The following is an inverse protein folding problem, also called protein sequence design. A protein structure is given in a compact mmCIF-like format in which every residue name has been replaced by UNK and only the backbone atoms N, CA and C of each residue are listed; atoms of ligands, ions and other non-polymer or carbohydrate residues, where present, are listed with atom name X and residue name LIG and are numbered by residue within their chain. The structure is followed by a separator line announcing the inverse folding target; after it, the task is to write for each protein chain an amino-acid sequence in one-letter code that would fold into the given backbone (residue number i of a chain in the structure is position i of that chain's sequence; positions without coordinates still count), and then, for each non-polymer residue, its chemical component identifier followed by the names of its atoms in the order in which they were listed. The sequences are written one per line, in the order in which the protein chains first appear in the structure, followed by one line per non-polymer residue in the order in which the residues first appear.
data_IF_000002849308
#
_entry.id   IF_000002849308
#
_cell.length_a   1.000
_cell.length_b   1.000
_cell.length_c   1.000
_cell.angle_alpha   90.00
_cell.angle_beta   90.00
_cell.angle_gamma   90.00
#
_symmetry.space_group_name_H-M   'P 1'
#
loop_
_entity.id
_entity.type
_entity.pdbx_description
1 polymer ?
#
# COMPACT_ATOMS: atom_id res chain seq x y z
N UNK A 1 -8.89 20.07 7.03
CA UNK A 1 -8.35 18.65 7.01
C UNK A 1 -6.98 18.63 6.77
N UNK A 2 -6.54 17.63 7.26
CA UNK A 2 -4.49 17.42 6.62
C UNK A 2 -4.79 17.46 4.86
N UNK A 3 -3.74 17.21 4.36
CA UNK A 3 -4.14 17.22 3.15
C UNK A 3 -2.52 15.82 2.46
N UNK A 4 -2.57 15.11 3.62
CA UNK A 4 -1.71 14.08 3.52
C UNK A 4 -2.45 13.07 4.29
N UNK A 5 -3.16 11.73 3.34
CA UNK A 5 -3.42 10.54 3.54
C UNK A 5 -2.16 10.07 4.33
N UNK A 6 -2.23 9.16 5.51
CA UNK A 6 -1.18 8.37 6.33
C UNK A 6 -2.20 6.93 6.43
N UNK A 7 -1.35 5.95 4.94
CA UNK A 7 -1.85 4.65 4.73
C UNK A 7 -1.03 3.81 5.68
N UNK A 8 -1.96 3.05 6.82
CA UNK A 8 -1.28 2.33 7.94
C UNK A 8 -1.31 0.89 7.65
N UNK A 9 -1.10 -0.12 8.82
CA UNK A 9 -0.91 -1.71 8.48
C UNK A 9 -2.74 -1.93 7.97
N UNK A 10 -2.44 -2.85 6.73
CA UNK A 10 -3.54 -3.51 6.45
C UNK A 10 -3.03 -4.76 6.58
N UNK A 11 -3.88 -5.96 7.05
CA UNK A 11 -3.46 -7.44 7.13
C UNK A 11 -4.98 -7.70 6.35
N UNK A 12 -4.21 -8.59 5.57
CA UNK A 12 -5.35 -9.87 4.50
C UNK A 12 -4.67 -10.88 4.81
N UNK A 13 -5.76 -11.98 5.53
CA UNK A 13 -5.39 -13.26 6.14
C UNK A 13 -5.30 -14.26 4.96
N UNK A 14 -4.16 -14.93 4.78
CA UNK A 14 -4.39 -15.67 3.47
C UNK A 14 -5.41 -17.13 3.71
N UNK A 15 -4.98 -17.56 4.61
CA UNK A 15 -6.39 -18.49 4.99
C UNK A 15 -7.65 -18.21 4.81
N UNK A 16 -7.99 -17.11 5.18
CA UNK A 16 -9.64 -16.60 4.90
C UNK A 16 -9.54 -16.41 3.10
N UNK A 17 -8.68 -15.62 2.49
CA UNK A 17 -8.48 -15.15 0.45
C UNK A 17 -8.83 -16.91 0.21
N UNK A 18 -8.39 -17.94 0.89
CA UNK A 18 -7.53 -19.59 0.19
C UNK A 18 -9.06 -20.25 0.30
N UNK A 19 -10.02 -19.64 1.45
CA UNK A 19 -11.20 -20.09 1.95
C UNK A 19 -12.10 -19.70 0.49
N UNK A 20 -12.39 -18.53 0.78
CA UNK A 20 -13.49 -17.57 -0.32
C UNK A 20 -13.01 -18.17 -1.93
N UNK A 21 -11.82 -18.41 -2.30
CA UNK A 21 -11.28 -18.79 -3.59
C UNK A 21 -11.95 -20.47 -3.90
N UNK A 22 -11.91 -21.23 -2.92
CA UNK A 22 -12.72 -23.01 -2.68
C UNK A 22 -13.89 -22.21 -2.85
N UNK A 23 -15.23 -21.65 -2.32
CA UNK A 23 -16.25 -21.49 -1.79
C UNK A 23 -16.61 -20.85 -3.79
N UNK A 24 -16.27 -20.42 -4.19
CA UNK A 24 -16.11 -19.26 -5.55
C UNK A 24 -15.19 -20.11 -6.69
N UNK A 25 -15.25 -21.19 -7.45
CA UNK A 25 -13.74 -21.49 -7.61
C UNK A 25 -13.75 -20.68 -9.13
N UNK A 26 -14.91 -20.49 -9.87
CA UNK A 26 -15.36 -20.07 -11.38
C UNK A 26 -14.77 -17.52 -10.90
N UNK A 27 -15.28 -17.67 -9.53
CA UNK A 27 -15.54 -16.12 -9.55
C UNK A 27 -14.18 -15.44 -9.60
N UNK A 28 -13.49 -15.51 -8.83
CA UNK A 28 -12.80 -14.36 -8.09
C UNK A 28 -10.56 -15.03 -9.64
N UNK A 29 -11.36 -14.14 -10.82
CA UNK A 29 -9.82 -14.18 -11.54
C UNK A 29 -9.74 -12.86 -12.07
N UNK A 30 -8.10 -12.93 -11.67
CA UNK A 30 -7.44 -11.71 -11.91
C UNK A 30 -7.53 -10.39 -10.67
N UNK A 31 -7.46 -11.09 -8.77
CA UNK A 31 -7.33 -10.31 -8.19
C UNK A 31 -7.48 -11.09 -6.79
N UNK A 32 -8.30 -11.69 -7.01
CA UNK A 32 -8.39 -13.16 -5.81
C UNK A 32 -7.06 -13.28 -4.76
N UNK A 33 -6.18 -12.92 -4.58
CA UNK A 33 -5.27 -13.11 -4.21
C UNK A 33 -4.91 -12.28 -3.37
N UNK A 34 -4.14 -12.73 -2.16
CA UNK A 34 -3.92 -11.63 -0.78
C UNK A 34 -3.39 -10.29 -1.29
N UNK A 35 -2.48 -10.22 -2.39
CA UNK A 35 -2.06 -8.79 -2.80
C UNK A 35 -3.08 -8.14 -3.81
N UNK A 36 -3.55 -8.89 -4.42
CA UNK A 36 -5.25 -8.25 -5.19
C UNK A 36 -6.05 -7.83 -3.97
N UNK A 37 -6.05 -8.17 -3.11
CA UNK A 37 -7.12 -7.76 -2.39
C UNK A 37 -6.99 -6.88 -1.25
N UNK A 38 -5.04 -6.66 -0.95
CA UNK A 38 -4.28 -5.62 0.02
C UNK A 38 -4.51 -4.98 -1.30
N UNK A 39 -4.56 -4.75 -2.16
CA UNK A 39 -4.18 -3.66 -3.22
C UNK A 39 -5.90 -2.78 -3.42
N UNK A 40 -6.65 -3.83 -3.54
CA UNK A 40 -7.95 -3.05 -3.86
C UNK A 40 -8.45 -2.08 -2.23
N UNK A 41 -7.84 -2.82 -1.24
CA UNK A 41 -8.81 -2.54 0.22
C UNK A 41 -7.61 -0.89 0.27
N UNK A 42 -6.23 -0.81 -0.39
CA UNK A 42 -5.58 0.64 -0.44
C UNK A 42 -5.71 1.48 -1.60
N UNK A 43 -6.48 0.32 -2.48
CA UNK A 43 -7.30 1.85 -3.38
C UNK A 43 -8.07 2.45 -3.08
N UNK A 44 -9.46 1.61 -1.99
CA UNK A 44 -10.38 2.22 -1.77
C UNK A 44 -9.83 3.06 -0.42
N UNK A 45 -8.85 3.01 -0.12
CA UNK A 45 -8.51 4.09 1.11
C UNK A 45 -7.92 5.34 -0.11
N UNK A 46 -7.22 5.88 -0.90
CA UNK A 46 -6.89 6.35 -1.49
C UNK A 46 -7.74 6.94 -1.77
N UNK A 47 -8.99 6.35 -2.48
CA UNK A 47 -10.04 6.89 -3.34
C UNK A 47 -10.86 7.95 -2.32
N UNK A 48 -10.97 7.27 -1.07
CA UNK A 48 -11.60 7.90 0.19
C UNK A 48 -10.96 9.12 0.56
N UNK A 49 -9.69 9.36 0.68
CA UNK A 49 -8.72 9.98 0.96
C UNK A 49 -8.73 11.55 0.29
N UNK A 50 -8.65 10.68 -1.19
CA UNK A 50 -8.94 11.85 -2.51
C UNK A 50 -10.67 12.66 -2.26
N UNK A 51 -11.99 11.95 -1.77
CA UNK A 51 -12.81 12.70 -1.58
C UNK A 51 -12.77 13.37 -0.59
N UNK A 52 -12.10 13.50 0.58
CA UNK A 52 -11.76 13.64 1.86
C UNK A 52 -10.61 15.03 1.59
N UNK A 53 -10.05 15.47 0.39
CA UNK A 53 -9.05 16.77 -0.29
C UNK A 53 -7.73 16.01 0.13
N UNK A 54 -7.26 15.18 0.35
CA UNK A 54 -5.96 14.38 0.40
C UNK A 54 -5.50 14.68 -0.99
N UNK A 55 -4.18 14.98 -0.94
CA UNK A 55 -3.49 15.20 -2.60
C UNK A 55 -2.23 14.20 -2.10
N UNK A 56 -1.69 13.93 -1.16
CA UNK A 56 -0.10 12.82 -1.15
C UNK A 56 -0.69 12.16 -0.06
N UNK A 57 -0.66 10.54 -0.51
CA UNK A 57 -0.41 9.73 0.65
C UNK A 57 1.02 9.58 0.98
N UNK A 58 0.98 8.62 1.83
CA UNK A 58 2.23 8.64 2.87
C UNK A 58 2.02 7.12 3.75
N UNK A 59 3.22 6.13 3.50
CA UNK A 59 3.33 5.11 4.55
C UNK A 59 4.90 4.96 5.34
N UNK A 60 4.86 4.59 6.59
CA UNK A 60 6.40 3.94 6.65
C UNK A 60 6.29 2.76 6.94
N UNK A 61 7.42 1.94 6.22
CA UNK A 61 7.73 0.88 6.46
C UNK A 61 8.72 0.46 7.19
N UNK A 62 8.24 0.18 8.38
CA UNK A 62 8.66 -0.22 9.75
C UNK A 62 9.86 -0.98 9.77
N UNK A 63 11.11 -0.83 9.85
CA UNK A 63 11.95 -1.52 9.98
C UNK A 63 12.19 -2.62 11.62
N UNK A 64 11.97 -3.24 12.04
CA UNK A 64 11.20 -4.90 12.92
C UNK A 64 12.12 -5.35 13.06
N UNK A 65 12.12 -5.54 11.31
CA UNK A 65 12.57 -7.57 10.93
C UNK A 65 12.96 -6.89 9.12
N UNK A 66 14.53 -7.48 9.44
CA UNK A 66 14.87 -7.30 8.18
C UNK A 66 14.21 -7.60 6.93
N UNK A 67 14.06 -9.11 6.73
CA UNK A 67 13.49 -9.78 5.54
C UNK A 67 11.79 -8.60 5.14
N UNK A 68 11.14 -8.58 6.24
CA UNK A 68 9.58 -8.00 5.82
C UNK A 68 9.92 -6.44 5.26
N UNK A 69 10.60 -5.31 5.85
CA UNK A 69 11.05 -4.35 5.79
C UNK A 69 11.67 -4.12 4.48
N UNK A 70 12.38 -5.30 3.66
CA UNK A 70 12.67 -5.00 2.84
C UNK A 70 12.07 -5.14 1.60
N UNK A 71 11.21 -5.90 1.70
CA UNK A 71 9.65 -6.59 1.30
C UNK A 71 8.88 -5.83 0.81
N UNK A 72 8.54 -4.96 2.23
CA UNK A 72 7.51 -3.52 2.24
C UNK A 72 8.00 -2.33 1.32
N UNK A 73 9.45 -2.04 1.48
CA UNK A 73 9.79 -0.84 0.55
C UNK A 73 9.70 -1.44 -1.01
N UNK A 74 9.91 -2.29 -1.20
CA UNK A 74 10.25 -3.14 -2.42
C UNK A 74 8.58 -3.44 -2.92
N UNK A 75 7.75 -3.79 -2.00
CA UNK A 75 6.16 -4.10 -2.90
C UNK A 75 5.61 -2.46 -2.77
N UNK A 76 5.71 -1.47 -2.24
CA UNK A 76 5.32 -0.25 -2.21
C UNK A 76 6.13 0.40 -3.12
N UNK A 77 7.23 0.54 -3.45
CA UNK A 77 7.97 1.03 -4.47
C UNK A 77 8.02 0.69 -5.67
N UNK A 78 7.13 -0.57 -6.16
CA UNK A 78 7.18 -1.37 -7.16
C UNK A 78 5.33 -0.70 -7.34
N UNK A 79 5.06 -0.71 -6.27
CA UNK A 79 3.43 0.06 -6.90
C UNK A 79 3.28 1.29 -6.74
N UNK A 80 4.31 2.32 -6.85
CA UNK A 80 4.10 3.35 -7.26
C UNK A 80 4.87 4.68 -6.28
N UNK A 81 4.94 4.10 -4.94
CA UNK A 81 5.85 5.21 -4.26
C UNK A 81 7.01 5.75 -4.31
N UNK A 82 7.47 6.86 -3.33
CA UNK A 82 8.95 6.73 -3.70
C UNK A 82 9.40 7.33 -2.17
N UNK A 83 10.95 6.30 -2.15
CA UNK A 83 11.41 6.63 -0.94
C UNK A 83 11.63 8.16 -1.03
N UNK A 84 11.10 8.87 0.58
CA UNK A 84 11.69 10.24 1.12
C UNK A 84 12.86 10.12 2.19
N UNK A 85 13.14 9.41 2.64
CA UNK A 85 13.84 9.37 3.93
C UNK A 85 14.00 8.39 4.45
N UNK A 86 14.94 7.51 5.36
CA UNK A 86 14.63 6.50 6.48
C UNK A 86 14.83 7.66 7.40
N UNK A 87 13.71 7.31 8.64
CA UNK A 87 13.42 7.82 9.98
C UNK A 87 14.08 6.75 10.66
N UNK A 88 15.17 7.51 11.13
CA UNK A 88 16.05 6.92 12.77
C UNK A 88 15.63 7.78 13.98
N UNK A 89 16.62 7.05 14.82
CA UNK A 89 16.73 7.66 16.17
C UNK A 89 16.83 9.20 16.38
N UNK A 90 17.17 10.03 15.70
CA UNK A 90 17.86 11.11 15.97
C UNK A 90 16.77 11.96 16.36
N UNK A 91 17.21 13.19 17.00
CA UNK A 91 16.08 14.14 17.35
C UNK A 91 15.18 14.67 16.26
N UNK A 92 15.72 14.89 14.84
CA UNK A 92 14.87 15.36 13.44
C UNK A 92 14.17 14.47 12.90
N UNK A 93 13.82 13.10 13.53
CA UNK A 93 13.61 12.27 13.47
C UNK A 93 11.98 11.92 14.47
N UNK A 94 11.73 12.86 15.30
CA UNK A 94 10.72 12.31 16.36
C UNK A 94 10.03 12.70 15.80
N UNK A 95 9.39 13.78 15.29
CA UNK A 95 8.13 13.99 14.41
C UNK A 95 7.62 12.65 14.00
N UNK A 96 8.54 12.79 12.78
CA UNK A 96 7.67 11.33 11.99
C UNK A 96 7.68 10.42 13.15
N UNK A 97 8.73 9.66 14.16
CA UNK A 97 7.85 8.42 15.25
C UNK A 97 6.61 8.99 15.63
N UNK A 98 6.44 9.75 16.41
CA UNK A 98 5.21 10.46 16.92
C UNK A 98 3.99 9.95 15.87
N UNK A 99 4.12 10.29 14.73
CA UNK A 99 2.73 9.78 13.39
C UNK A 99 3.19 8.30 13.24
N UNK A 100 4.23 7.54 13.38
CA UNK A 100 4.15 6.10 12.93
C UNK A 100 4.50 5.51 14.09
N UNK A 101 5.23 5.69 14.89
CA UNK A 101 5.17 4.85 16.27
C UNK A 101 6.80 4.29 16.19
N UNK A 102 7.69 4.21 15.10
CA UNK A 102 9.22 3.36 14.82
C UNK A 102 9.56 4.00 13.77
N UNK A 103 11.01 2.99 14.04
CA UNK A 103 12.30 3.54 12.74
C UNK A 103 12.07 3.27 11.15
N UNK A 104 12.41 3.37 10.14
CA UNK A 104 12.16 2.73 8.82
C UNK A 104 11.93 3.89 7.97
N UNK A 105 11.82 3.14 6.60
CA UNK A 105 11.65 3.54 5.21
C UNK A 105 10.04 4.81 5.27
N UNK A 106 10.27 6.00 4.78
CA UNK A 106 9.26 6.33 4.73
C UNK A 106 9.24 6.90 3.26
N UNK A 107 8.00 6.65 2.87
CA UNK A 107 7.44 7.10 1.53
C UNK A 107 6.48 7.81 0.85
N UNK A 108 6.09 8.24 0.28
CA UNK A 108 5.17 9.45 -0.33
C UNK A 108 5.36 9.27 -1.68
N UNK A 109 4.21 9.52 -2.69
CA UNK A 109 3.39 10.01 -3.85
C UNK A 109 2.22 10.53 -3.61
N UNK A 110 1.54 11.08 -4.72
CA UNK A 110 0.41 11.84 -5.09
C UNK A 110 -0.61 10.98 -5.23
N UNK A 111 -1.63 11.32 -4.61
CA UNK A 111 -3.31 10.13 -4.59
C UNK A 111 -3.39 9.82 -5.78
N UNK A 112 -3.26 10.90 -7.20
CA UNK A 112 -3.94 10.83 -8.10
C UNK A 112 -2.84 9.77 -9.14
N UNK A 113 -1.43 10.12 -9.10
CA UNK A 113 -0.21 9.28 -9.53
C UNK A 113 -0.52 7.81 -9.08
N UNK A 114 -0.90 7.27 -7.80
CA UNK A 114 -0.97 6.43 -7.18
C UNK A 114 -2.49 5.23 -7.53
N UNK A 115 -3.45 6.11 -7.70
CA UNK A 115 -4.90 5.61 -8.39
C UNK A 115 -4.51 5.62 -9.39
N UNK A 116 -4.07 6.04 -10.77
CA UNK A 116 -3.65 6.16 -12.21
C UNK A 116 -2.97 4.51 -11.97
N UNK A 117 -1.89 4.02 -11.58
CA UNK A 117 -1.28 3.03 -11.52
C UNK A 117 -1.96 2.24 -10.75
N UNK A 118 -2.39 2.28 -9.84
CA UNK A 118 -3.04 0.91 -9.12
C UNK A 118 -4.82 0.49 -10.15
N UNK A 119 -5.15 1.48 -10.43
CA UNK A 119 -6.31 1.68 -11.71
C UNK A 119 -5.82 0.12 -13.01
N UNK A 120 -4.13 0.57 -13.36
CA UNK A 120 -4.00 -0.58 -14.65
C UNK A 120 -3.61 -1.93 -13.85
N UNK A 121 -3.16 -1.66 -12.94
CA UNK A 121 -3.02 -3.00 -12.09
C UNK A 121 -3.79 -3.74 -11.87
N UNK A 122 -5.19 -3.21 -11.31
CA UNK A 122 -6.51 -4.02 -11.16
C UNK A 122 -7.12 -4.40 -11.77
N UNK A 123 -7.37 -3.48 -13.03
CA UNK A 123 -8.24 -3.34 -13.51
C UNK A 123 -7.94 -3.54 -15.17
N UNK A 124 -6.86 -3.55 -15.69
CA UNK A 124 -6.49 -3.93 -17.10
C UNK A 124 -6.49 -4.91 -16.95
N UNK A 125 -7.39 -5.67 -17.91
CA UNK A 125 -7.08 -6.59 -18.69
C UNK A 125 -5.86 -7.16 -19.76
N UNK A 126 -4.46 -8.13 -18.60
CA UNK A 126 -3.87 -7.99 -19.46
C UNK A 126 -4.37 -8.76 -20.70
N UNK A 127 -4.30 -8.39 -21.79
CA UNK A 127 -4.38 -9.14 -23.30
C UNK A 127 -3.96 -10.36 -23.30
N UNK A 128 -4.68 -11.58 -23.38
CA UNK A 128 -3.71 -12.70 -23.66
C UNK A 128 -2.81 -12.32 -24.66
N UNK A 129 -1.60 -12.52 -24.48
CA UNK A 129 -0.56 -12.84 -25.72
C UNK A 129 -1.13 -14.05 -26.23
N UNK A 130 -1.74 -13.73 -27.53
CA UNK A 130 -1.89 -14.66 -28.45
C UNK A 130 -0.21 -15.46 -28.63
#
# INVERSE_FOLDING_TARGET
GGTILHLDKMEVWKKAVDRARKENPDGYKNGGNVFGVGLLLGYLCLLHGKENGCVDAEFLAIDDEEYQHKRLVRYYKNSGFKVIKYVGEDIGNIPDRLIWGGCGTLMREKVDVLLEKWTKNLFQRRSAAE
#
